data_IF_676872028025
#
_entry.id   IF_676872028025
#
_cell.length_a   1.000
_cell.length_b   1.000
_cell.length_c   1.000
_cell.angle_alpha   90.00
_cell.angle_beta   90.00
_cell.angle_gamma   90.00
#
_symmetry.space_group_name_H-M   'P 1'
#
loop_
_entity.id
_entity.type
_entity.pdbx_description
1 polymer ?
#
# COMPACT_ATOMS: atom_id res chain seq x y z
N UNK A 1 -3.67 -9.49 -19.39
CA UNK A 1 -4.03 -9.57 -17.68
C UNK A 1 -3.86 -7.91 -17.41
N UNK A 2 -2.96 -7.21 -17.86
CA UNK A 2 -2.26 -5.56 -17.21
C UNK A 2 -3.66 -5.57 -18.21
N UNK A 3 -4.14 -4.92 -18.97
CA UNK A 3 -4.78 -3.80 -19.60
C UNK A 3 -6.35 -4.23 -19.02
N UNK A 4 -6.44 -5.03 -18.07
CA UNK A 4 -7.77 -5.20 -17.08
C UNK A 4 -7.61 -4.45 -16.16
N UNK A 5 -6.30 -4.39 -15.36
CA UNK A 5 -6.13 -3.41 -13.92
C UNK A 5 -6.84 -2.10 -13.78
N UNK A 6 -7.08 -1.07 -15.10
CA UNK A 6 -7.74 -0.21 -15.06
C UNK A 6 -9.31 0.27 -15.69
N UNK A 7 -9.50 -1.09 -15.78
CA UNK A 7 -10.91 -1.21 -16.37
C UNK A 7 -11.90 -1.37 -15.15
N UNK A 8 -13.22 -0.94 -15.10
CA UNK A 8 -14.06 -1.28 -13.90
C UNK A 8 -14.28 -3.16 -14.04
N UNK A 9 -14.22 -3.05 -12.32
CA UNK A 9 -14.37 -4.68 -12.11
C UNK A 9 -15.48 -5.43 -12.48
N UNK A 10 -16.66 -4.70 -13.06
CA UNK A 10 -17.36 -5.83 -13.65
C UNK A 10 -17.17 -6.01 -15.08
N UNK A 11 -16.00 -5.10 -15.62
CA UNK A 11 -15.35 -5.32 -16.98
C UNK A 11 -14.32 -6.18 -17.17
N UNK A 12 -13.85 -6.19 -16.12
CA UNK A 12 -12.38 -6.99 -15.61
C UNK A 12 -13.25 -8.77 -15.87
N UNK A 13 -13.91 -9.06 -14.87
CA UNK A 13 -14.75 -10.64 -15.05
C UNK A 13 -15.14 -11.19 -16.61
N UNK A 14 -15.56 -10.25 -17.97
CA UNK A 14 -15.99 -10.25 -18.09
C UNK A 14 -14.63 -10.60 -19.67
N UNK A 15 -13.72 -9.47 -19.37
CA UNK A 15 -12.57 -9.63 -19.90
C UNK A 15 -11.59 -10.95 -19.88
N UNK A 16 -11.53 -11.24 -18.59
CA UNK A 16 -10.70 -12.30 -18.21
C UNK A 16 -11.29 -13.67 -19.04
N UNK A 17 -12.78 -14.27 -18.70
CA UNK A 17 -13.58 -15.02 -19.39
C UNK A 17 -13.24 -15.38 -20.87
N UNK A 18 -13.25 -13.97 -21.26
CA UNK A 18 -13.97 -13.58 -22.96
C UNK A 18 -11.48 -14.04 -23.46
N UNK A 19 -11.16 -14.34 -22.84
CA UNK A 19 -9.72 -14.54 -22.58
C UNK A 19 -8.99 -16.12 -22.54
N UNK A 20 -9.98 -16.37 -22.07
CA UNK A 20 -9.70 -18.26 -21.33
C UNK A 20 -9.80 -18.53 -19.64
N UNK A 21 -9.96 -17.29 -19.01
CA UNK A 21 -9.73 -17.82 -17.57
C UNK A 21 -11.16 -18.18 -17.15
N UNK A 22 -10.83 -19.51 -16.63
CA UNK A 22 -12.19 -20.30 -16.27
C UNK A 22 -13.29 -19.73 -14.79
N UNK A 23 -12.32 -19.37 -14.29
CA UNK A 23 -13.09 -18.97 -12.80
C UNK A 23 -12.61 -17.31 -12.57
N UNK A 24 -12.38 -16.38 -12.80
CA UNK A 24 -12.00 -15.01 -12.22
C UNK A 24 -12.79 -15.09 -11.03
N UNK A 25 -11.49 -14.67 -10.05
CA UNK A 25 -11.51 -14.73 -8.44
C UNK A 25 -12.05 -13.56 -8.10
N UNK A 26 -13.02 -12.85 -7.61
CA UNK A 26 -13.21 -11.21 -7.06
C UNK A 26 -12.22 -10.96 -5.82
N UNK A 27 -11.46 -10.00 -5.69
CA UNK A 27 -10.74 -9.62 -4.61
C UNK A 27 -10.82 -8.07 -4.68
N UNK A 28 -10.77 -7.64 -3.63
CA UNK A 28 -10.53 -5.61 -3.51
C UNK A 28 -9.85 -5.37 -1.90
N UNK A 29 -9.27 -4.41 -2.33
CA UNK A 29 -8.35 -3.86 -0.98
C UNK A 29 -9.07 -2.40 -0.19
N UNK A 30 -8.61 -2.00 0.75
CA UNK A 30 -9.67 -0.70 1.32
C UNK A 30 -8.68 -0.14 1.99
N UNK A 31 -8.35 0.90 2.10
CA UNK A 31 -7.47 1.88 2.65
C UNK A 31 -8.29 2.85 3.79
N UNK A 32 -7.45 3.55 4.56
CA UNK A 32 -8.61 4.07 5.77
C UNK A 32 -8.81 5.42 4.84
N UNK A 33 -8.02 6.12 4.65
CA UNK A 33 -8.55 8.02 4.07
C UNK A 33 -8.16 7.50 2.42
N UNK A 34 -8.68 8.55 1.08
CA UNK A 34 -8.66 8.91 0.66
C UNK A 34 -9.16 10.15 -0.23
N UNK A 35 -8.21 11.24 -0.44
CA UNK A 35 -9.13 12.19 -1.17
C UNK A 35 -8.19 12.77 -2.02
N UNK A 36 -8.19 13.27 -2.94
CA UNK A 36 -7.62 13.92 -4.04
C UNK A 36 -6.72 13.14 -4.79
N UNK A 37 -6.64 12.06 -4.35
CA UNK A 37 -5.90 11.25 -5.61
C UNK A 37 -4.89 10.68 -4.44
N UNK A 38 -5.21 10.93 -3.05
CA UNK A 38 -3.66 10.52 -1.75
C UNK A 38 -4.39 9.72 -1.10
N UNK A 39 -3.82 8.77 -0.77
CA UNK A 39 -3.88 7.94 0.06
C UNK A 39 -3.00 8.08 1.17
N UNK A 40 -3.86 7.96 2.56
CA UNK A 40 -2.83 7.79 4.31
C UNK A 40 -3.49 7.23 4.84
N UNK A 41 -2.56 5.97 5.23
CA UNK A 41 -2.54 5.17 6.42
C UNK A 41 -1.36 5.52 7.58
N UNK A 42 -2.52 4.96 8.47
CA UNK A 42 -1.90 5.49 10.10
C UNK A 42 -1.72 4.17 10.57
N UNK A 43 -0.36 4.20 10.59
CA UNK A 43 -0.01 2.44 11.23
C UNK A 43 0.92 2.20 12.40
N UNK A 44 -0.01 1.93 13.22
CA UNK A 44 0.74 1.61 14.75
C UNK A 44 0.64 -0.02 14.96
N UNK A 45 0.54 -0.52 14.16
CA UNK A 45 0.36 -1.97 14.32
C UNK A 45 1.87 -2.32 14.11
N UNK A 46 1.47 -3.88 14.15
CA UNK A 46 3.04 -4.80 13.93
C UNK A 46 3.48 -4.51 12.62
N UNK A 47 4.85 -4.93 12.58
CA UNK A 47 5.56 -4.78 11.18
C UNK A 47 5.48 -5.40 9.83
N UNK A 48 4.71 -6.79 9.45
CA UNK A 48 3.91 -7.39 8.78
C UNK A 48 2.73 -6.56 7.84
N UNK A 49 2.40 -5.44 8.62
CA UNK A 49 1.04 -5.05 8.36
C UNK A 49 1.56 -3.11 7.27
N UNK A 50 2.70 -2.86 8.04
CA UNK A 50 3.49 -1.94 7.03
C UNK A 50 3.51 -2.72 5.75
N UNK A 51 4.41 -3.47 5.62
CA UNK A 51 4.99 -4.23 4.11
C UNK A 51 3.89 -4.43 3.49
N UNK A 52 2.65 -4.69 4.09
CA UNK A 52 1.69 -4.87 3.02
C UNK A 52 1.23 -3.77 2.88
N UNK A 53 0.99 -2.53 3.76
CA UNK A 53 0.53 -1.26 3.16
C UNK A 53 1.22 -0.51 1.87
N UNK A 54 2.35 -0.83 2.29
CA UNK A 54 3.56 -0.30 1.24
C UNK A 54 3.65 -0.45 0.48
N UNK A 55 3.71 -2.34 -0.02
CA UNK A 55 3.89 -2.82 -1.55
C UNK A 55 2.85 -3.52 -1.85
N UNK A 56 1.81 -3.48 -1.11
CA UNK A 56 0.66 -3.84 -1.68
C UNK A 56 -0.55 -3.03 -1.73
N UNK A 57 -1.52 -2.68 -0.49
CA UNK A 57 -2.31 -1.40 -0.41
C UNK A 57 -2.14 -0.37 -1.81
N UNK A 58 -1.14 0.23 -1.12
CA UNK A 58 -0.35 1.65 -2.22
C UNK A 58 -0.31 1.18 -3.68
N UNK A 59 0.04 0.52 -3.94
CA UNK A 59 0.88 -0.15 -4.95
C UNK A 59 -0.70 -0.53 -6.04
N UNK A 60 -1.56 -1.33 -5.38
CA UNK A 60 -2.83 -1.69 -6.06
C UNK A 60 -3.58 -0.60 -6.43
N UNK A 61 -3.50 0.51 -5.48
CA UNK A 61 -4.46 1.67 -5.46
C UNK A 61 -3.53 3.05 -6.56
N UNK A 62 -2.37 2.61 -6.25
CA UNK A 62 -1.55 3.18 -7.81
C UNK A 62 -2.02 2.78 -9.64
N UNK A 63 -1.59 1.35 -9.11
CA UNK A 63 -1.98 0.59 -10.75
C UNK A 63 -3.21 1.04 -10.75
N UNK A 64 -4.16 1.02 -9.76
CA UNK A 64 -5.91 1.47 -10.48
C UNK A 64 -6.02 2.89 -10.93
N UNK A 65 -4.92 3.55 -10.54
CA UNK A 65 -5.39 4.66 -11.15
C UNK A 65 -6.27 5.33 -9.83
N UNK A 66 -6.53 5.07 -8.85
CA UNK A 66 -6.97 5.46 -7.72
C UNK A 66 -6.33 6.78 -7.39
N UNK A 67 -4.73 6.76 -6.79
CA UNK A 67 -4.09 7.60 -6.12
C UNK A 67 -3.13 7.73 -7.02
N UNK A 68 -2.08 9.34 -6.54
CA UNK A 68 -1.09 9.16 -7.47
C UNK A 68 0.08 9.46 -6.29
N UNK A 69 -0.17 9.51 -4.93
CA UNK A 69 0.59 9.56 -3.70
C UNK A 69 0.40 8.32 -2.44
N UNK A 70 1.08 7.87 -1.96
CA UNK A 70 0.79 7.05 -0.62
C UNK A 70 1.52 7.78 0.57
N UNK A 71 0.61 8.35 1.25
CA UNK A 71 1.05 8.51 2.47
C UNK A 71 1.41 7.61 3.69
N UNK A 72 2.45 7.20 4.39
CA UNK A 72 2.22 6.05 5.27
C UNK A 72 2.94 6.88 6.75
N UNK A 73 1.79 6.88 7.65
CA UNK A 73 2.60 8.10 9.05
C UNK A 73 2.65 6.24 10.04
N UNK A 74 4.20 6.62 10.42
CA UNK A 74 4.80 5.76 11.44
C UNK A 74 5.25 6.47 12.58
N UNK A 75 5.24 5.37 13.92
CA UNK A 75 5.88 6.40 15.26
C UNK A 75 7.66 6.37 14.94
N UNK A 76 8.38 7.21 15.57
CA UNK A 76 9.58 6.71 15.48
C UNK A 76 10.33 5.65 16.30
N UNK A 77 11.18 5.76 16.06
CA UNK A 77 11.72 4.82 17.08
C UNK A 77 11.89 5.36 18.53
N UNK A 78 12.06 6.17 18.82
CA UNK A 78 11.85 6.83 20.06
C UNK A 78 10.17 6.92 20.77
N UNK A 79 9.42 7.37 19.71
CA UNK A 79 7.79 6.85 20.32
C UNK A 79 7.23 5.51 20.58
N UNK A 80 8.01 4.52 19.59
CA UNK A 80 7.69 3.19 19.11
C UNK A 80 8.52 2.47 20.50
N UNK A 81 9.60 3.03 21.34
CA UNK A 81 10.42 2.27 22.59
C UNK A 81 9.04 2.33 23.75
N UNK A 82 7.84 3.30 23.30
CA UNK A 82 6.87 3.75 24.70
C UNK A 82 5.70 2.86 24.34
N UNK A 83 5.73 2.12 23.33
CA UNK A 83 4.34 1.71 22.88
C UNK A 83 4.69 -0.26 23.07
N UNK A 84 3.87 -1.05 22.88
CA UNK A 84 3.64 -2.26 23.06
C UNK A 84 4.88 -3.12 21.82
N UNK A 85 5.51 -4.27 22.23
CA UNK A 85 6.31 -5.35 21.35
C UNK A 85 5.70 -5.52 20.06
N UNK A 86 7.08 -5.18 19.09
CA UNK A 86 6.64 -5.54 17.72
C UNK A 86 5.89 -4.49 16.89
N UNK A 87 5.41 -3.26 17.39
CA UNK A 87 5.00 -2.38 16.53
C UNK A 87 6.27 -1.63 15.59
N UNK A 88 5.94 -1.66 14.61
CA UNK A 88 6.31 -1.35 13.26
C UNK A 88 7.26 0.11 13.88
N UNK A 89 8.48 0.98 13.38
CA UNK A 89 9.08 2.26 13.29
C UNK A 89 9.26 2.99 12.26
N UNK A 90 9.35 4.33 11.83
CA UNK A 90 10.15 4.95 10.94
C UNK A 90 11.09 4.37 10.24
N UNK A 91 12.16 4.20 11.19
CA UNK A 91 13.56 4.36 10.68
C UNK A 91 13.98 3.11 10.02
N UNK A 92 12.74 1.92 10.44
CA UNK A 92 12.71 0.66 10.57
C UNK A 92 12.33 0.77 8.62
N UNK A 93 11.51 0.88 8.60
CA UNK A 93 10.60 1.05 7.51
C UNK A 93 11.06 1.59 6.54
N UNK A 94 11.56 2.91 6.82
CA UNK A 94 12.81 3.68 5.36
C UNK A 94 13.50 2.76 5.05
N UNK A 95 14.37 2.17 5.71
CA UNK A 95 15.48 1.47 5.46
C UNK A 95 15.11 0.06 4.89
N UNK A 96 13.61 -0.68 4.90
CA UNK A 96 13.14 -1.63 4.10
C UNK A 96 13.20 -1.33 3.10
N UNK A 97 12.29 0.26 2.86
CA UNK A 97 12.04 0.22 0.99
C UNK A 97 12.91 0.70 0.67
N UNK A 98 14.25 1.66 1.27
CA UNK A 98 15.35 1.56 0.36
C UNK A 98 16.33 0.65 0.32
N UNK A 99 16.20 -0.56 1.04
CA UNK A 99 16.63 -1.93 0.73
C UNK A 99 16.31 -2.61 -0.53
N UNK A 100 14.90 -2.26 -0.86
CA UNK A 100 14.46 -2.37 -2.05
C UNK A 100 15.26 -1.80 -3.29
N UNK A 101 15.55 -0.90 -3.25
CA UNK A 101 16.27 -0.38 -3.95
C UNK A 101 14.92 0.93 -5.10
N UNK A 102 16.19 2.01 -5.72
CA UNK A 102 15.48 3.07 -6.12
C UNK A 102 13.73 3.22 -6.95
N UNK A 103 14.11 2.36 -7.43
CA UNK A 103 12.30 2.06 -7.94
C UNK A 103 11.97 1.32 -7.60
N UNK A 104 11.59 0.43 -6.55
CA UNK A 104 10.42 -0.07 -6.04
C UNK A 104 10.09 0.42 -4.28
N UNK A 105 9.25 0.62 -3.77
CA UNK A 105 8.06 0.07 -5.02
C UNK A 105 7.57 1.00 -6.17
N UNK A 106 7.23 0.83 -6.73
CA UNK A 106 7.24 2.31 -7.97
C UNK A 106 6.27 3.09 -7.80
N UNK A 107 5.28 2.86 -6.50
CA UNK A 107 4.15 4.25 -6.26
C UNK A 107 4.83 5.22 -5.62
N UNK A 108 4.75 6.76 -5.39
CA UNK A 108 5.33 7.41 -4.70
C UNK A 108 4.94 6.89 -3.64
N UNK A 109 6.12 7.79 -2.64
CA UNK A 109 5.62 7.47 -1.33
C UNK A 109 6.07 8.49 -0.63
N UNK A 110 5.35 9.15 0.64
CA UNK A 110 5.88 10.06 1.71
C UNK A 110 5.60 8.73 2.86
N UNK A 111 7.19 8.81 3.59
CA UNK A 111 6.75 8.42 4.81
C UNK A 111 7.07 9.58 5.81
N UNK A 112 6.10 9.49 6.92
CA UNK A 112 6.10 10.54 7.94
C UNK A 112 6.35 9.31 9.52
N UNK A 113 7.36 9.92 10.02
CA UNK A 113 7.83 9.59 11.43
C UNK A 113 7.20 10.56 12.43
N UNK A 114 6.26 10.11 13.37
CA UNK A 114 5.77 11.04 14.00
C UNK A 114 6.27 10.98 15.42
N UNK A 115 6.10 11.38 16.67
CA UNK A 115 6.60 12.08 17.72
C UNK A 115 5.95 12.89 18.59
N UNK A 116 5.51 12.70 20.65
CA UNK A 116 4.86 13.35 21.07
C UNK A 116 5.60 14.30 21.45
#
# INVERSE_FOLDING_TARGET
>A
MEQSVLMPVKEQKDFLIKRGEKEPIYSYNQTDFVKEKIAVEIQFGKYAFVAYDLFVKHMLFYSGGVINLGIEILPTKKMQAQMSSGVAYYEGEVYNVMRQGRNSPPVPLLILGIEP
#
